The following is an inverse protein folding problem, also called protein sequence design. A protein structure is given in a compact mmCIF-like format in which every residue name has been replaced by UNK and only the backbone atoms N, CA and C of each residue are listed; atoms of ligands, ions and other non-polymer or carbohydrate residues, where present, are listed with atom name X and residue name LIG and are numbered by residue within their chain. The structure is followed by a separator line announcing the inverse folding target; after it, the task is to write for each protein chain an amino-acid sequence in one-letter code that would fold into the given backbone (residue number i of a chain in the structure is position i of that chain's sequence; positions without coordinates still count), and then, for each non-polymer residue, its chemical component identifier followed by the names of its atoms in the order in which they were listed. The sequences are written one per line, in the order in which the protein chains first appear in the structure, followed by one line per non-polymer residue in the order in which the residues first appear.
data_IF_637576006020
#
_entry.id   IF_637576006020
#
_cell.length_a   1.000
_cell.length_b   1.000
_cell.length_c   1.000
_cell.angle_alpha   90.00
_cell.angle_beta   90.00
_cell.angle_gamma   90.00
#
_symmetry.space_group_name_H-M   'P 1'
#
loop_
_entity.id
_entity.type
_entity.pdbx_description
1 polymer ?
#
# COMPACT_ATOMS: atom_id res chain seq x y z
N UNK A 1 -1.28 -89.67 -13.60
CA UNK A 1 -0.69 -89.04 -12.36
C UNK A 1 -1.04 -87.62 -12.71
N UNK A 2 -1.92 -86.73 -12.21
CA UNK A 2 -2.21 -85.38 -12.17
C UNK A 2 -1.24 -84.32 -11.26
N UNK A 3 -0.54 -83.18 -11.96
CA UNK A 3 0.15 -82.25 -10.83
C UNK A 3 -0.74 -81.49 -10.24
N UNK A 4 -0.67 -81.27 -9.19
CA UNK A 4 -1.37 -80.07 -8.65
C UNK A 4 -0.67 -78.55 -8.46
N UNK A 5 -1.52 -77.94 -9.35
CA UNK A 5 -0.98 -76.67 -9.18
C UNK A 5 -1.49 -75.81 -7.83
N UNK A 6 -0.47 -75.41 -6.95
CA UNK A 6 -0.99 -74.37 -5.95
C UNK A 6 -0.99 -73.46 -6.34
N UNK A 7 -2.06 -72.54 -6.05
CA UNK A 7 -2.14 -71.22 -5.66
C UNK A 7 -1.57 -70.45 -4.83
N UNK A 8 -1.05 -69.71 -5.02
CA UNK A 8 -0.12 -68.85 -3.70
C UNK A 8 -1.49 -67.59 -3.75
N UNK A 9 -1.92 -66.87 -2.83
CA UNK A 9 -2.92 -65.70 -2.92
C UNK A 9 -2.19 -64.79 -2.28
N UNK A 10 -1.65 -64.03 -3.01
CA UNK A 10 -0.89 -62.44 -2.91
C UNK A 10 -1.88 -61.36 -1.68
N UNK A 11 -2.10 -61.66 -0.90
CA UNK A 11 -3.09 -60.43 0.05
C UNK A 11 -1.98 -59.22 -0.12
N UNK A 12 -2.35 -58.16 -0.86
CA UNK A 12 -2.23 -56.98 -1.37
C UNK A 12 -2.73 -55.97 0.34
N UNK A 13 -2.24 -55.62 0.77
CA UNK A 13 -2.30 -54.46 1.98
C UNK A 13 -2.16 -53.41 1.01
N UNK A 14 -3.44 -52.35 1.00
CA UNK A 14 -3.45 -51.34 0.75
C UNK A 14 -3.69 -50.24 1.96
N UNK A 15 -2.17 -49.88 2.00
CA UNK A 15 -2.67 -48.85 3.25
C UNK A 15 -3.32 -47.08 2.62
N UNK A 16 -4.35 -47.19 3.74
CA UNK A 16 -4.54 -45.71 3.15
C UNK A 16 -3.80 -45.02 4.17
N UNK A 17 -2.96 -44.05 3.55
CA UNK A 17 -2.37 -42.89 4.34
C UNK A 17 -4.14 -42.09 4.19
N UNK A 18 -4.30 -41.79 5.27
CA UNK A 18 -5.10 -40.26 5.67
C UNK A 18 -4.33 -39.17 6.23
N UNK A 19 -4.31 -38.12 5.03
CA UNK A 19 -3.38 -37.23 5.51
C UNK A 19 -4.23 -36.37 6.21
N UNK A 20 -3.89 -36.43 7.56
CA UNK A 20 -5.12 -34.96 7.97
C UNK A 20 -4.51 -33.81 7.34
N UNK A 21 -5.36 -32.75 7.32
CA UNK A 21 -5.27 -31.68 6.80
C UNK A 21 -4.52 -30.81 8.08
N UNK A 22 -3.37 -30.34 8.01
CA UNK A 22 -2.74 -29.44 8.68
C UNK A 22 -3.23 -28.27 8.34
N UNK A 23 -4.38 -27.34 9.31
CA UNK A 23 -4.68 -26.07 9.51
C UNK A 23 -3.54 -25.19 9.29
N UNK A 24 -3.03 -24.56 8.22
CA UNK A 24 -1.71 -23.47 8.50
C UNK A 24 -2.36 -22.47 9.47
N UNK A 25 -2.17 -22.37 10.52
CA UNK A 25 -2.26 -21.44 11.30
C UNK A 25 -1.71 -19.75 10.70
N UNK A 26 -3.09 -18.85 10.66
CA UNK A 26 -2.46 -18.07 9.95
C UNK A 26 -1.56 -16.97 10.66
N UNK A 27 -0.52 -16.76 10.12
CA UNK A 27 0.38 -15.90 10.88
C UNK A 27 -0.31 -14.84 11.36
N UNK A 28 0.56 -13.85 12.57
CA UNK A 28 -0.12 -12.97 13.59
C UNK A 28 0.44 -11.87 12.42
N UNK A 29 0.17 -10.75 13.22
CA UNK A 29 1.12 -9.62 13.27
C UNK A 29 2.82 -9.27 12.89
N UNK A 30 3.36 -8.65 12.98
CA UNK A 30 4.76 -8.35 13.35
C UNK A 30 5.19 -8.22 15.09
N UNK A 31 4.37 -7.33 14.98
CA UNK A 31 3.83 -7.34 16.55
C UNK A 31 3.63 -8.49 17.99
N UNK A 32 3.73 -8.43 19.00
CA UNK A 32 3.47 -9.53 19.93
C UNK A 32 2.23 -9.13 20.24
N UNK A 33 0.99 -9.95 20.07
CA UNK A 33 -0.71 -10.02 20.43
C UNK A 33 -0.69 -9.95 21.79
N UNK A 34 0.49 -10.58 22.56
CA UNK A 34 -0.27 -10.87 24.25
C UNK A 34 0.45 -9.63 24.74
N UNK A 35 0.79 -8.42 23.86
CA UNK A 35 0.82 -7.18 24.28
C UNK A 35 0.34 -6.26 23.55
N UNK A 36 -0.83 -6.38 22.75
CA UNK A 36 -1.62 -5.39 21.89
C UNK A 36 -1.96 -4.56 22.97
N UNK A 37 -2.46 -3.24 23.09
CA UNK A 37 -3.01 -2.14 23.80
C UNK A 37 -4.21 -1.56 22.80
N UNK A 38 -5.29 -1.30 23.33
CA UNK A 38 -6.73 -0.88 22.57
C UNK A 38 -7.20 -1.25 21.38
N UNK A 39 -8.38 -0.68 21.13
CA UNK A 39 -8.77 -1.68 20.36
C UNK A 39 -8.15 -2.13 18.92
N UNK A 40 -8.05 -0.65 18.07
CA UNK A 40 -7.00 -1.11 16.79
C UNK A 40 -5.80 -2.43 17.09
N UNK A 41 -5.21 -2.56 17.95
CA UNK A 41 -3.92 -3.67 17.73
C UNK A 41 -4.24 -4.85 18.32
N UNK A 42 -5.61 -5.10 18.87
CA UNK A 42 -6.02 -6.30 19.31
C UNK A 42 -7.23 -6.48 18.03
N UNK A 43 -8.17 -5.30 16.97
CA UNK A 43 -8.12 -5.59 16.08
C UNK A 43 -7.33 -6.46 14.92
N UNK A 44 -6.15 -5.68 14.97
CA UNK A 44 -4.87 -6.57 13.95
C UNK A 44 -4.60 -8.12 14.03
N UNK A 45 -4.45 -8.03 15.40
CA UNK A 45 -4.58 -9.42 16.16
C UNK A 45 -5.31 -10.61 15.66
N UNK A 46 -6.47 -10.07 15.61
CA UNK A 46 -7.61 -10.86 15.91
C UNK A 46 -8.25 -11.24 13.95
N UNK A 47 -7.75 -10.27 13.35
CA UNK A 47 -7.88 -10.24 11.50
C UNK A 47 -6.86 -10.63 10.85
N UNK A 48 -7.08 -11.93 10.00
CA UNK A 48 -5.62 -12.35 9.69
C UNK A 48 -5.76 -11.46 8.04
N UNK A 49 -6.70 -10.64 7.52
CA UNK A 49 -6.43 -9.97 6.25
C UNK A 49 -5.50 -8.78 6.95
N UNK A 50 -6.06 -8.03 8.02
CA UNK A 50 -4.76 -6.82 8.87
C UNK A 50 -3.62 -7.37 9.21
N UNK A 51 -3.79 -8.39 9.69
CA UNK A 51 -2.18 -9.14 10.13
C UNK A 51 -1.21 -9.54 8.84
N UNK A 52 -1.76 -10.07 7.40
CA UNK A 52 -1.28 -9.59 6.73
C UNK A 52 -1.02 -8.44 5.80
N UNK A 53 -1.57 -7.20 6.24
CA UNK A 53 -1.37 -5.99 5.96
C UNK A 53 -0.19 -5.04 6.42
N UNK A 54 -0.13 -5.81 8.21
CA UNK A 54 1.05 -5.27 8.83
C UNK A 54 2.30 -6.01 8.45
N UNK A 55 2.30 -7.44 8.36
CA UNK A 55 3.52 -8.18 7.63
C UNK A 55 3.96 -7.30 6.89
N UNK A 56 2.89 -7.55 5.43
CA UNK A 56 2.98 -6.34 3.98
C UNK A 56 4.40 -5.26 4.35
N UNK A 57 3.48 -4.15 5.47
CA UNK A 57 4.23 -3.08 5.81
C UNK A 57 5.67 -2.95 6.41
N UNK A 58 5.52 -4.06 7.46
CA UNK A 58 6.80 -4.25 7.83
C UNK A 58 8.38 -4.79 6.91
N UNK A 59 7.72 -5.86 6.47
CA UNK A 59 8.61 -5.66 4.87
C UNK A 59 8.86 -4.81 4.24
N UNK A 60 8.41 -4.15 4.05
CA UNK A 60 8.79 -2.91 2.84
C UNK A 60 9.41 -1.33 3.65
N UNK A 61 9.16 -1.60 5.15
CA UNK A 61 9.32 -0.79 5.85
C UNK A 61 11.31 -1.22 6.56
N UNK A 62 11.17 -2.34 6.29
CA UNK A 62 12.88 -2.86 6.45
C UNK A 62 13.21 -2.51 5.73
N UNK A 63 12.99 -2.67 3.99
CA UNK A 63 13.86 -2.31 3.22
C UNK A 63 13.76 -0.92 2.62
N UNK A 64 13.29 0.13 2.93
CA UNK A 64 13.21 1.16 3.38
C UNK A 64 14.24 1.80 4.40
N UNK A 65 14.45 0.94 5.22
CA UNK A 65 15.42 1.44 6.35
C UNK A 65 16.80 1.14 5.91
N UNK A 66 16.86 -0.10 5.06
CA UNK A 66 17.87 -0.69 4.67
C UNK A 66 18.69 0.33 3.71
N UNK A 67 17.85 1.14 2.68
CA UNK A 67 18.22 2.15 1.58
C UNK A 67 18.31 3.74 2.83
N UNK A 68 17.83 3.96 3.87
CA UNK A 68 17.74 5.42 4.26
C UNK A 68 19.60 5.48 5.46
N UNK A 69 19.73 6.62 4.81
CA UNK A 69 20.96 7.07 5.68
C UNK A 69 20.77 8.62 6.18
N UNK A 70 21.79 8.76 7.09
CA UNK A 70 21.92 9.86 7.76
C UNK A 70 20.63 10.73 8.32
N UNK A 71 20.34 11.86 8.06
CA UNK A 71 18.98 12.70 8.56
C UNK A 71 17.54 11.95 7.57
N UNK A 72 17.96 11.05 6.26
CA UNK A 72 17.01 10.52 6.28
C UNK A 72 16.04 9.14 6.96
N UNK A 73 17.16 8.98 7.61
CA UNK A 73 17.07 7.60 8.53
C UNK A 73 16.09 7.95 9.72
N UNK A 74 16.36 9.18 10.11
CA UNK A 74 16.11 9.79 11.46
C UNK A 74 14.52 10.03 11.40
N UNK A 75 14.37 10.98 9.62
CA UNK A 75 13.38 11.32 9.26
C UNK A 75 11.73 10.18 9.06
N UNK A 76 12.54 8.87 8.50
CA UNK A 76 11.87 7.92 8.64
C UNK A 76 10.97 7.28 9.48
N UNK A 77 12.22 7.25 10.33
CA UNK A 77 11.53 6.64 12.07
C UNK A 77 10.83 7.44 12.42
N UNK A 78 10.79 8.66 12.87
CA UNK A 78 9.92 9.91 12.81
C UNK A 78 8.67 9.86 12.28
N UNK A 79 8.51 9.68 11.09
CA UNK A 79 7.26 9.58 9.92
C UNK A 79 6.18 8.10 10.40
N UNK A 80 7.50 7.37 10.92
CA UNK A 80 6.60 6.19 11.08
C UNK A 80 6.07 5.98 12.55
N UNK A 81 6.66 6.55 13.14
CA UNK A 81 6.05 6.85 14.60
C UNK A 81 4.69 7.31 14.90
N UNK A 82 4.45 8.26 13.66
CA UNK A 82 3.32 9.52 13.53
C UNK A 82 2.37 8.79 12.58
N UNK A 83 2.80 7.86 12.08
CA UNK A 83 1.73 6.97 11.19
C UNK A 83 1.45 5.70 11.65
N UNK A 84 2.10 4.95 13.28
CA UNK A 84 1.47 3.92 14.12
C UNK A 84 0.23 4.77 15.06
N UNK A 85 0.27 6.51 15.53
CA UNK A 85 -0.33 6.79 16.35
C UNK A 85 -1.47 6.96 15.62
N UNK A 86 -1.89 7.96 14.25
CA UNK A 86 -2.30 7.94 13.03
C UNK A 86 -3.31 6.60 12.71
N UNK A 87 -2.82 5.55 12.75
CA UNK A 87 -3.08 4.51 12.85
C UNK A 87 -4.05 4.17 13.83
N UNK A 88 -3.85 4.02 14.96
CA UNK A 88 -3.93 3.76 16.23
C UNK A 88 -5.56 4.62 16.83
N UNK A 89 -5.25 5.87 15.69
CA UNK A 89 -6.70 7.08 15.96
C UNK A 89 -7.86 6.33 14.98
N UNK A 90 -7.54 5.34 13.97
CA UNK A 90 -8.93 4.53 13.27
C UNK A 90 -9.84 3.80 14.56
N UNK A 91 -9.85 3.71 15.58
CA UNK A 91 -10.71 3.96 16.86
C UNK A 91 -12.38 4.82 16.37
N UNK A 92 -12.00 5.41 15.89
CA UNK A 92 -12.73 7.14 16.31
C UNK A 92 -13.89 6.93 14.68
N UNK A 93 -13.15 6.16 13.98
CA UNK A 93 -14.09 5.59 12.96
C UNK A 93 -15.10 4.33 12.68
N UNK A 94 -15.66 4.15 13.92
CA UNK A 94 -16.64 3.17 14.57
C UNK A 94 -18.04 3.97 14.23
N UNK A 95 -18.41 3.92 13.33
CA UNK A 95 -20.20 4.18 12.84
C UNK A 95 -19.76 5.35 12.34
N UNK A 96 -18.72 6.04 12.08
CA UNK A 96 -18.50 7.41 11.51
C UNK A 96 -17.82 7.88 10.64
N UNK A 97 -18.73 8.50 9.66
CA UNK A 97 -17.78 8.84 8.12
C UNK A 97 -16.06 9.58 8.53
N UNK A 98 -15.39 8.70 8.52
CA UNK A 98 -13.80 9.03 8.47
C UNK A 98 -13.53 9.29 7.29
N UNK A 99 -12.69 10.80 6.75
CA UNK A 99 -11.72 10.95 5.99
C UNK A 99 -10.68 10.50 5.91
N UNK A 100 -10.17 9.47 4.91
CA UNK A 100 -8.64 8.92 4.45
C UNK A 100 -8.22 9.89 3.50
N UNK A 101 -8.40 10.08 2.58
CA UNK A 101 -8.25 11.61 1.53
C UNK A 101 -9.21 12.21 1.24
N UNK A 102 -9.14 13.29 0.41
CA UNK A 102 -10.05 14.17 0.13
C UNK A 102 -11.34 13.61 -0.43
N UNK A 103 -11.21 12.28 -1.24
CA UNK A 103 -12.45 11.36 -1.77
C UNK A 103 -12.54 10.08 -1.34
N UNK A 104 -11.89 9.66 -0.22
CA UNK A 104 -11.94 8.86 0.24
C UNK A 104 -12.27 8.31 1.85
N UNK A 105 -13.31 7.85 1.81
CA UNK A 105 -14.05 8.22 2.99
C UNK A 105 -14.19 6.12 4.17
N UNK A 106 -14.22 6.61 4.94
CA UNK A 106 -14.76 5.09 5.48
C UNK A 106 -15.42 4.90 6.92
N UNK A 107 -15.95 4.15 7.38
CA UNK A 107 -17.50 4.56 8.55
C UNK A 107 -16.68 3.33 9.55
N UNK A 108 -15.92 1.98 9.23
CA UNK A 108 -15.78 1.25 10.23
C UNK A 108 -14.31 1.27 10.79
N UNK A 109 -13.96 0.94 11.91
CA UNK A 109 -12.48 0.76 12.35
C UNK A 109 -11.81 -0.16 10.94
N UNK A 110 -12.13 -1.49 10.90
CA UNK A 110 -11.32 -2.20 10.13
C UNK A 110 -11.31 -1.54 8.61
N UNK A 111 -11.98 -0.85 8.50
CA UNK A 111 -11.76 0.02 7.11
C UNK A 111 -11.06 1.05 6.97
N UNK A 112 -10.75 1.85 8.10
CA UNK A 112 -9.82 3.16 8.43
C UNK A 112 -8.31 2.39 8.78
N UNK A 113 -8.39 1.00 9.29
CA UNK A 113 -6.90 0.48 9.43
C UNK A 113 -6.03 -0.55 8.65
N UNK A 114 -7.40 -0.69 7.75
CA UNK A 114 -6.80 -1.27 6.31
C UNK A 114 -6.37 0.00 5.28
N UNK A 115 -7.42 1.14 5.49
CA UNK A 115 -6.83 1.95 4.17
C UNK A 115 -5.50 2.43 4.57
N UNK A 116 -5.18 2.94 6.06
CA UNK A 116 -3.89 3.18 6.30
C UNK A 116 -2.48 2.68 6.13
N UNK A 117 -2.74 1.30 6.77
CA UNK A 117 -1.64 0.14 5.74
C UNK A 117 -1.85 0.09 4.34
N UNK A 118 -2.42 0.24 3.43
CA UNK A 118 -2.37 0.57 2.29
C UNK A 118 -1.72 1.48 1.89
N UNK A 119 -2.28 2.63 2.32
CA UNK A 119 -1.67 4.01 1.64
C UNK A 119 -0.52 4.10 2.31
N UNK A 120 0.33 3.92 3.72
CA UNK A 120 1.37 4.05 3.94
C UNK A 120 2.71 2.83 3.27
N UNK A 121 2.01 1.70 3.02
CA UNK A 121 3.02 0.63 2.41
C UNK A 121 3.12 1.40 0.83
N UNK A 122 2.02 1.52 0.66
CA UNK A 122 2.26 2.33 -0.89
C UNK A 122 3.37 3.55 -1.20
N UNK A 123 3.14 4.36 -0.23
CA UNK A 123 3.91 5.74 -0.23
C UNK A 123 5.20 5.09 0.02
N UNK A 124 5.69 4.55 1.30
CA UNK A 124 7.06 3.73 1.12
C UNK A 124 7.57 3.37 -0.48
N UNK A 125 6.64 2.16 -0.90
CA UNK A 125 7.24 2.02 -2.04
C UNK A 125 7.67 2.78 -2.81
N UNK A 126 6.94 3.90 -3.22
CA UNK A 126 7.19 4.69 -4.26
C UNK A 126 8.28 5.56 -3.65
N UNK A 127 8.21 6.53 -2.70
CA UNK A 127 9.09 7.33 -2.15
C UNK A 127 10.79 6.91 -1.96
N UNK A 128 11.21 5.37 -1.61
CA UNK A 128 12.32 4.75 -1.58
C UNK A 128 12.08 3.67 -2.98
N UNK A 129 11.61 4.03 -4.04
CA UNK A 129 11.78 3.47 -5.60
C UNK A 129 11.72 2.12 -5.22
N UNK A 130 10.86 0.78 -4.36
CA UNK A 130 11.02 -0.18 -3.90
C UNK A 130 11.08 -0.96 -4.76
N UNK A 131 9.95 -0.40 -5.84
CA UNK A 131 9.68 -0.90 -7.21
C UNK A 131 9.99 0.05 -8.29
N UNK A 132 10.06 -0.03 -9.61
CA UNK A 132 10.45 0.59 -10.90
C UNK A 132 9.39 1.35 -11.56
N UNK A 133 9.23 2.57 -11.00
CA UNK A 133 8.54 3.15 -11.49
C UNK A 133 8.33 3.43 -13.30
N UNK A 134 7.02 3.66 -14.00
CA UNK A 134 7.08 4.64 -15.38
C UNK A 134 7.22 5.73 -15.03
N UNK A 135 8.16 6.27 -15.81
CA UNK A 135 9.09 7.49 -15.46
C UNK A 135 8.34 8.63 -16.51
N UNK A 136 7.51 9.38 -16.91
CA UNK A 136 6.94 10.41 -17.77
C UNK A 136 6.84 12.11 -17.46
N UNK A 137 7.84 12.52 -18.74
CA UNK A 137 8.23 13.93 -18.37
C UNK A 137 6.98 14.79 -19.31
N UNK A 138 6.28 15.42 -18.78
CA UNK A 138 5.70 16.52 -19.47
C UNK A 138 5.72 17.89 -19.36
N UNK A 139 5.74 18.78 -20.48
CA UNK A 139 5.22 20.03 -20.65
C UNK A 139 4.46 20.60 -20.21
N UNK A 140 4.30 21.55 -19.35
CA UNK A 140 3.25 22.33 -19.03
C UNK A 140 2.57 23.64 -19.72
N UNK A 141 1.63 24.24 -19.75
CA UNK A 141 1.20 25.46 -20.43
C UNK A 141 1.82 25.55 -21.97
N UNK A 142 2.18 24.57 -22.69
CA UNK A 142 3.07 24.77 -24.01
C UNK A 142 4.48 25.10 -23.71
N UNK A 143 5.25 25.70 -22.82
CA UNK A 143 6.22 25.98 -22.33
C UNK A 143 7.32 24.47 -22.08
N UNK A 144 8.59 24.60 -22.77
CA UNK A 144 9.21 22.93 -22.31
C UNK A 144 10.00 23.44 -20.85
N UNK A 145 10.24 24.49 -20.34
CA UNK A 145 11.11 25.08 -19.57
C UNK A 145 9.87 24.76 -18.14
N UNK A 146 8.71 24.93 -18.19
CA UNK A 146 7.53 24.62 -17.29
C UNK A 146 7.43 22.62 -17.14
N UNK A 147 8.65 21.93 -16.55
CA UNK A 147 8.25 20.98 -16.41
C UNK A 147 8.11 20.25 -15.39
N UNK A 148 6.99 19.05 -15.46
CA UNK A 148 6.32 18.16 -14.19
C UNK A 148 6.96 16.58 -14.79
N UNK A 149 7.77 16.22 -13.86
CA UNK A 149 7.94 14.62 -13.79
C UNK A 149 6.84 13.66 -13.34
N UNK A 150 6.37 12.58 -13.35
CA UNK A 150 5.23 12.07 -13.07
C UNK A 150 5.86 10.52 -12.66
N UNK A 151 6.42 9.97 -12.08
CA UNK A 151 6.94 8.71 -11.84
C UNK A 151 5.68 7.86 -11.15
N UNK A 152 5.34 6.75 -12.21
CA UNK A 152 3.58 5.73 -11.83
C UNK A 152 4.53 4.55 -11.42
N UNK A 153 3.90 4.01 -10.26
CA UNK A 153 4.15 2.87 -9.48
C UNK A 153 2.94 2.03 -9.22
N UNK A 154 3.22 0.76 -9.93
CA UNK A 154 2.10 -0.44 -9.63
C UNK A 154 1.90 -0.82 -8.32
N UNK A 155 1.86 0.05 -7.38
CA UNK A 155 1.65 0.26 -5.84
C UNK A 155 -0.08 -0.16 -5.35
N UNK A 156 -0.73 -0.58 -4.35
CA UNK A 156 -1.98 -0.63 -4.31
C UNK A 156 -2.28 0.09 -2.62
N UNK A 157 -2.85 1.06 -3.00
CA UNK A 157 -3.32 2.25 -4.69
C UNK A 157 -2.11 2.64 -5.18
N UNK A 158 -2.64 2.41 -6.44
CA UNK A 158 -1.63 3.12 -7.18
C UNK A 158 -0.73 4.29 -6.92
N UNK A 159 0.01 4.61 -7.22
CA UNK A 159 0.65 5.66 -6.67
C UNK A 159 1.10 6.66 -7.46
N UNK A 160 1.48 7.64 -7.82
CA UNK A 160 2.18 8.49 -8.60
C UNK A 160 3.31 9.37 -7.46
N UNK A 161 4.74 9.41 -7.59
CA UNK A 161 5.57 10.71 -7.00
C UNK A 161 5.25 11.85 -8.07
N UNK A 162 4.99 13.01 -7.99
CA UNK A 162 5.82 14.51 -9.04
C UNK A 162 6.26 14.49 -8.44
N UNK A 163 7.09 15.28 -9.90
CA UNK A 163 8.08 16.08 -9.23
C UNK A 163 8.26 17.02 -9.99
N UNK A 164 8.22 18.97 -9.45
CA UNK A 164 8.48 19.93 -10.04
C UNK A 164 9.29 21.06 -9.78
N UNK A 165 10.43 21.39 -9.84
CA UNK A 165 12.02 22.16 -9.36
C UNK A 165 12.25 21.40 -8.04
N UNK A 166 12.16 22.13 -7.23
CA UNK A 166 12.41 21.74 -5.75
C UNK A 166 11.17 20.57 -5.19
N UNK A 167 9.38 21.14 -5.81
CA UNK A 167 9.00 20.21 -5.27
C UNK A 167 8.54 19.02 -5.40
N UNK A 168 8.01 18.47 -4.47
CA UNK A 168 7.93 17.07 -4.66
C UNK A 168 6.67 16.42 -4.07
N UNK A 169 5.68 15.72 -4.30
CA UNK A 169 4.61 15.01 -3.83
C UNK A 169 4.30 13.77 -4.60
N UNK A 170 3.84 12.87 -2.91
CA UNK A 170 3.14 11.78 -3.23
C UNK A 170 1.59 11.61 -3.37
N UNK A 171 1.25 10.93 -4.15
CA UNK A 171 -0.83 10.84 -4.44
C UNK A 171 -1.04 9.20 -5.26
N UNK A 172 -1.99 9.50 -4.41
CA UNK A 172 -3.24 7.81 -4.71
C UNK A 172 -3.86 7.65 -5.44
N UNK A 173 -4.18 7.00 -6.14
CA UNK A 173 -5.34 6.75 -7.39
C UNK A 173 -6.48 6.78 -6.11
N UNK A 174 -7.84 7.82 -6.71
CA UNK A 174 -8.96 7.97 -6.29
C UNK A 174 -10.00 7.38 -6.93
N UNK A 175 -11.04 7.38 -6.84
CA UNK A 175 -11.81 6.53 -7.49
C UNK A 175 -12.23 5.08 -8.03
N UNK A 176 -12.91 4.82 -8.98
CA UNK A 176 -12.74 3.59 -9.79
C UNK A 176 -11.14 3.41 -10.62
N UNK A 177 -11.05 2.09 -10.54
CA UNK A 177 -9.73 1.51 -11.06
C UNK A 177 -9.40 2.48 -12.73
N UNK A 178 -10.11 2.59 -13.56
CA UNK A 178 -10.26 2.96 -15.03
C UNK A 178 -10.21 4.24 -14.65
N UNK A 179 -10.42 5.40 -13.73
CA UNK A 179 -10.46 6.54 -13.54
C UNK A 179 -8.61 6.89 -13.55
N UNK A 180 -8.67 7.89 -14.06
CA UNK A 180 -6.89 8.71 -13.89
C UNK A 180 -6.65 9.74 -12.90
N UNK A 181 -7.77 9.75 -12.18
CA UNK A 181 -7.25 10.38 -10.79
C UNK A 181 -6.57 10.16 -9.71
N UNK A 182 -5.53 11.17 -9.01
CA UNK A 182 -5.05 11.17 -7.86
C UNK A 182 -5.07 12.37 -6.75
N UNK A 183 -4.71 11.62 -5.37
CA UNK A 183 -5.01 12.90 -4.79
C UNK A 183 -3.93 12.68 -3.56
N UNK A 184 -3.28 13.79 -3.59
CA UNK A 184 -2.09 13.70 -1.91
C UNK A 184 -2.33 15.07 -1.30
N UNK A 185 -1.49 15.08 -0.58
CA UNK A 185 -1.62 16.27 0.63
C UNK A 185 -1.19 18.23 -0.56
N UNK A 186 -2.53 18.62 -0.65
CA UNK A 186 -2.59 19.99 -1.23
C UNK A 186 -2.18 19.84 -2.83
N UNK A 187 -2.33 18.62 -3.11
CA UNK A 187 -2.19 18.18 -4.62
C UNK A 187 -3.17 16.96 -5.43
N UNK A 188 -3.44 18.00 -6.70
CA UNK A 188 -4.73 16.54 -7.16
C UNK A 188 -3.77 16.48 -8.78
N UNK A 189 -4.17 15.41 -9.44
CA UNK A 189 -3.79 15.12 -10.58
C UNK A 189 -5.23 14.20 -11.54
N UNK A 190 -5.47 14.68 -12.69
CA UNK A 190 -6.12 14.26 -13.57
C UNK A 190 -5.22 14.03 -14.80
N UNK A 191 -5.00 12.23 -14.85
CA UNK A 191 -3.79 11.94 -15.89
C UNK A 191 -4.88 11.14 -17.10
N UNK A 192 -4.86 11.47 -18.27
CA UNK A 192 -5.68 10.33 -19.08
C UNK A 192 -5.04 10.31 -20.45
N UNK A 193 -4.27 9.68 -21.14
CA UNK A 193 -3.57 9.28 -22.00
C UNK A 193 -2.04 10.22 -21.75
N UNK A 194 -1.73 10.85 -22.73
CA UNK A 194 -0.43 11.82 -22.83
C UNK A 194 -0.84 12.91 -21.80
N UNK A 195 -2.43 13.41 -21.26
CA UNK A 195 -2.06 14.55 -21.13
C UNK A 195 -2.41 14.18 -19.12
N UNK A 196 -1.80 15.96 -18.66
CA UNK A 196 -1.67 15.46 -17.17
C UNK A 196 -2.55 16.69 -16.96
N UNK A 197 -3.25 17.30 -16.00
CA UNK A 197 -3.67 17.73 -15.53
C UNK A 197 -3.27 18.07 -13.95
N UNK A 198 -2.75 19.08 -13.34
CA UNK A 198 -2.58 19.37 -12.24
C UNK A 198 -2.94 20.06 -11.00
N UNK A 199 -4.04 20.34 -10.30
CA UNK A 199 -4.10 21.48 -9.30
C UNK A 199 -3.32 21.04 -8.05
N UNK A 200 -2.08 22.68 -7.62
CA UNK A 200 -1.10 22.27 -6.66
C UNK A 200 -1.04 23.54 -5.95
N UNK A 201 -2.05 23.29 -4.61
CA UNK A 201 -2.42 24.15 -3.73
C UNK A 201 -0.82 24.31 -3.21
N UNK A 202 -0.42 25.78 -3.17
CA UNK A 202 0.70 26.43 -2.21
C UNK A 202 -0.14 26.45 -1.04
N UNK A 203 0.21 25.74 0.15
CA UNK A 203 0.28 25.99 1.47
C UNK A 203 0.50 27.48 2.29
N UNK A 204 1.19 27.79 1.78
CA UNK A 204 2.08 29.54 2.21
C UNK A 204 1.27 30.18 1.99
N UNK A 205 1.29 30.72 0.67
CA UNK A 205 0.52 31.66 -0.33
C UNK A 205 -1.23 31.41 -0.54
N UNK A 206 -1.56 29.95 -0.19
CA UNK A 206 -2.82 30.01 -0.36
C UNK A 206 -3.61 29.90 -2.02
N UNK A 207 -2.01 29.71 -3.09
CA UNK A 207 -2.32 29.92 -4.69
C UNK A 207 -2.50 28.47 -4.70
N UNK A 208 -3.43 28.34 -5.80
CA UNK A 208 -3.25 27.28 -6.13
C UNK A 208 -2.66 27.27 -7.63
N UNK A 209 -2.28 26.34 -8.14
CA UNK A 209 -1.27 26.28 -9.54
C UNK A 209 -1.78 25.91 -10.50
N UNK A 210 -2.57 25.85 -11.51
CA UNK A 210 -3.38 25.00 -12.46
C UNK A 210 -2.55 24.77 -13.65
N UNK A 211 -2.16 23.35 -13.72
CA UNK A 211 -1.41 22.86 -15.08
C UNK A 211 -1.80 22.34 -15.73
N UNK A 212 -1.70 22.95 -17.20
CA UNK A 212 -2.30 21.74 -18.35
C UNK A 212 -0.62 21.57 -18.95
N UNK A 213 -0.51 20.11 -18.84
CA UNK A 213 1.00 19.60 -19.57
C UNK A 213 0.77 18.43 -20.66
N UNK A 214 1.16 18.32 -21.17
CA UNK A 214 1.27 17.07 -22.30
C UNK A 214 2.67 16.51 -22.31
N UNK A 215 2.42 14.84 -22.20
CA UNK A 215 3.80 14.18 -22.73
C UNK A 215 4.85 14.78 -23.85
N UNK A 216 6.13 14.32 -23.23
CA UNK A 216 6.74 14.86 -24.22
C UNK A 216 7.56 13.24 -25.08
#
# INVERSE_FOLDING_TARGET
MPMSRRYRSVIAFVACATGVPVAALAEGPTFNCAKAQGEVEMLICSDASLAALDRKLGGVYKAATAQAKGKLATRLREDQRGWFKGRNDCWKANGKQTWITATWTVDTVKGCVEAQYRLRTSELQALWRLLPPRTVSYACQNNPANEVVANFFATDPATIRLERGDRTATLWRVGSADGGSYEGQNVSVVHNGDALKVSWLDANSGKTDELQCKAR
#
